data_IF_112437177947
#
_entry.id   IF_112437177947
#
_cell.length_a   1.000
_cell.length_b   1.000
_cell.length_c   1.000
_cell.angle_alpha   90.00
_cell.angle_beta   90.00
_cell.angle_gamma   90.00
#
_symmetry.space_group_name_H-M   'P 1'
#
loop_
_entity.id
_entity.type
_entity.pdbx_description
1 polymer ?
#
# COMPACT_ATOMS: atom_id res chain seq x y z
N UNK A 1 12.15 -2.94 7.59
CA UNK A 1 12.20 -4.47 7.15
C UNK A 1 13.01 -5.54 6.71
N UNK A 2 13.09 -5.83 5.65
CA UNK A 2 13.77 -6.72 5.07
C UNK A 2 15.56 -6.64 5.63
N UNK A 3 15.78 -5.12 5.50
CA UNK A 3 17.38 -5.40 6.48
C UNK A 3 17.18 -5.60 7.94
N UNK A 4 16.05 -6.17 8.54
CA UNK A 4 15.37 -6.72 9.99
C UNK A 4 15.19 -8.11 10.20
N UNK A 5 15.88 -8.71 9.15
CA UNK A 5 15.23 -10.14 8.82
C UNK A 5 14.65 -11.09 8.33
N UNK A 6 13.21 -9.69 8.11
CA UNK A 6 11.99 -10.50 7.71
C UNK A 6 11.99 -11.21 5.80
N UNK A 7 11.75 -12.10 5.47
CA UNK A 7 11.36 -12.61 4.33
C UNK A 7 10.88 -11.54 3.57
N UNK A 8 11.01 -11.41 2.30
CA UNK A 8 10.62 -10.63 1.20
C UNK A 8 9.06 -10.41 1.04
N UNK A 9 8.36 -11.57 1.04
CA UNK A 9 7.23 -11.80 0.64
C UNK A 9 6.50 -11.06 1.96
N UNK A 10 6.63 -10.47 3.21
CA UNK A 10 5.48 -9.42 4.13
C UNK A 10 6.88 -8.46 3.88
N UNK A 11 7.19 -7.90 3.15
CA UNK A 11 7.88 -6.71 3.07
C UNK A 11 7.03 -6.14 1.97
N UNK A 12 7.48 -6.31 0.71
CA UNK A 12 7.32 -6.19 -0.81
C UNK A 12 6.03 -6.41 -1.54
N UNK A 13 5.64 -6.35 -2.61
CA UNK A 13 5.31 -7.00 -3.66
C UNK A 13 3.89 -6.55 -3.17
N UNK A 14 2.74 -6.61 -4.20
CA UNK A 14 1.33 -6.31 -4.76
C UNK A 14 0.58 -6.74 -3.05
N UNK A 15 -0.35 -6.01 -2.68
CA UNK A 15 -1.02 -5.86 -1.57
C UNK A 15 -2.02 -6.51 -1.85
N UNK A 16 -3.25 -7.27 -1.10
CA UNK A 16 -4.34 -7.38 -1.04
C UNK A 16 -5.32 -7.57 0.38
N UNK A 17 -6.76 -7.23 0.44
CA UNK A 17 -7.13 -7.35 1.18
C UNK A 17 -7.33 -9.24 2.03
N UNK A 18 -6.73 -9.20 3.49
CA UNK A 18 -6.74 -10.19 3.99
C UNK A 18 -7.85 -10.36 4.67
N UNK A 19 -8.45 -11.87 5.09
CA UNK A 19 -9.94 -12.08 5.75
C UNK A 19 -11.40 -11.74 5.06
N UNK A 20 -11.31 -11.44 3.96
CA UNK A 20 -11.97 -11.84 2.46
C UNK A 20 -11.75 -12.21 1.79
N UNK A 21 -12.90 -13.13 1.27
CA UNK A 21 -12.45 -13.09 -0.75
C UNK A 21 -11.48 -12.41 -1.33
N UNK A 22 -10.26 -13.34 -1.89
CA UNK A 22 -9.35 -12.36 -2.53
C UNK A 22 -9.79 -12.22 -4.30
N UNK A 23 -9.55 -10.76 -4.59
CA UNK A 23 -9.84 -10.25 -5.89
C UNK A 23 -9.31 -11.32 -6.96
N UNK A 24 -10.02 -10.99 -7.74
CA UNK A 24 -9.85 -11.80 -9.09
C UNK A 24 -8.74 -11.70 -9.55
N UNK A 25 -7.71 -10.04 -9.57
CA UNK A 25 -6.75 -9.73 -10.73
C UNK A 25 -5.60 -9.56 -9.60
N UNK A 26 -5.19 -10.24 -8.85
CA UNK A 26 -4.28 -10.27 -7.70
C UNK A 26 -3.28 -11.34 -8.55
N UNK A 27 -2.16 -11.04 -8.61
CA UNK A 27 -0.91 -11.58 -9.31
C UNK A 27 -0.68 -12.95 -9.02
N UNK A 28 -0.74 -13.91 -9.62
CA UNK A 28 -0.86 -15.64 -9.55
C UNK A 28 -1.99 -15.91 -8.66
N UNK A 29 -3.24 -15.35 -8.53
CA UNK A 29 -4.08 -15.60 -7.77
C UNK A 29 -4.91 -17.09 -7.81
N UNK A 30 -4.70 -17.70 -9.07
CA UNK A 30 -5.36 -18.84 -9.43
C UNK A 30 -3.94 -19.80 -9.22
N UNK A 31 -3.07 -19.87 -8.42
CA UNK A 31 -2.18 -20.52 -8.26
C UNK A 31 -0.96 -20.84 -7.13
N UNK A 32 -1.09 -19.55 -6.91
CA UNK A 32 -0.44 -19.33 -5.07
C UNK A 32 -1.34 -19.06 -3.71
N UNK A 33 -2.51 -19.44 -3.88
CA UNK A 33 -3.54 -19.21 -2.73
C UNK A 33 -3.89 -20.34 -2.17
N UNK A 34 -4.00 -21.60 -2.48
CA UNK A 34 -4.83 -22.43 -2.41
C UNK A 34 -3.93 -23.78 -1.06
N UNK A 35 -2.59 -23.30 -0.71
CA UNK A 35 -2.38 -23.62 0.52
C UNK A 35 -1.88 -22.33 1.48
N UNK A 36 -3.21 -21.27 1.85
CA UNK A 36 -3.69 -20.39 2.59
C UNK A 36 -4.53 -20.97 3.25
N UNK A 37 -4.08 -21.00 4.65
CA UNK A 37 -5.81 -21.66 5.25
C UNK A 37 -6.55 -20.55 5.48
N UNK A 38 -6.80 -19.33 4.86
CA UNK A 38 -8.03 -18.55 4.98
C UNK A 38 -8.68 -19.12 3.80
N UNK A 39 -8.36 -20.04 2.84
CA UNK A 39 -9.43 -20.60 1.72
C UNK A 39 -10.23 -21.26 2.03
N UNK A 40 -9.57 -21.99 3.62
CA UNK A 40 -10.60 -22.87 3.93
C UNK A 40 -11.55 -23.06 4.96
N UNK A 41 -11.17 -21.74 5.57
CA UNK A 41 -11.95 -20.76 6.61
C UNK A 41 -13.00 -20.08 5.89
N UNK A 42 -14.73 -20.39 5.80
CA UNK A 42 -15.60 -19.49 5.82
C UNK A 42 -15.48 -18.65 6.40
N UNK A 43 -15.32 -18.02 7.34
CA UNK A 43 -15.06 -16.53 8.13
C UNK A 43 -14.54 -15.71 6.75
N UNK A 44 -13.08 -16.22 6.35
CA UNK A 44 -12.68 -15.40 5.76
C UNK A 44 -12.98 -15.34 3.96
N UNK A 45 -13.17 -16.60 3.19
CA UNK A 45 -13.28 -16.98 2.07
C UNK A 45 -14.64 -16.63 0.87
N UNK A 46 -15.34 -15.48 2.42
CA UNK A 46 -16.80 -14.60 1.35
C UNK A 46 -16.03 -13.85 0.93
N UNK A 47 -17.31 -12.62 0.33
CA UNK A 47 -17.02 -11.68 -0.53
C UNK A 47 -16.88 -10.60 0.47
N UNK A 48 -17.44 -10.31 1.63
CA UNK A 48 -16.60 -9.94 3.13
C UNK A 48 -16.17 -10.44 3.80
N UNK A 49 -16.29 -11.48 3.86
CA UNK A 49 -15.56 -12.06 5.21
C UNK A 49 -16.02 -11.67 6.93
N UNK A 50 -14.59 -11.14 6.92
CA UNK A 50 -15.18 -10.12 8.32
C UNK A 50 -15.52 -8.67 8.25
N UNK A 51 -15.80 -8.01 6.77
CA UNK A 51 -15.84 -6.75 6.63
C UNK A 51 -17.30 -6.23 6.71
N UNK A 52 -17.55 -5.40 6.40
CA UNK A 52 -19.06 -4.93 6.34
C UNK A 52 -19.00 -3.77 4.95
N UNK A 53 -19.68 -3.35 3.80
CA UNK A 53 -19.83 -3.27 2.55
C UNK A 53 -19.43 -1.78 2.91
N UNK A 54 -18.92 -1.18 2.06
CA UNK A 54 -18.32 0.05 2.65
C UNK A 54 -17.86 0.69 4.18
N UNK A 55 -16.94 -0.10 4.19
CA UNK A 55 -16.34 -0.16 5.34
C UNK A 55 -15.48 1.37 5.70
N UNK A 56 -14.49 1.33 4.32
CA UNK A 56 -13.23 2.25 4.00
C UNK A 56 -12.22 1.33 4.20
N UNK A 57 -10.86 1.67 3.42
CA UNK A 57 -10.07 1.55 3.33
C UNK A 57 -8.96 1.38 4.16
N UNK A 58 -9.67 2.33 5.30
CA UNK A 58 -8.92 2.57 6.20
C UNK A 58 -8.92 1.45 7.68
N UNK A 59 -10.22 0.87 7.56
CA UNK A 59 -10.72 -0.05 8.21
C UNK A 59 -10.79 -1.70 7.79
N UNK A 60 -9.93 -1.75 6.56
CA UNK A 60 -9.79 -2.88 6.05
C UNK A 60 -8.29 -3.63 6.12
N UNK A 61 -8.14 -4.74 6.49
CA UNK A 61 -6.58 -5.42 6.52
C UNK A 61 -5.99 -5.83 5.44
N UNK A 62 -5.21 -5.07 5.32
CA UNK A 62 -3.84 -5.16 3.87
C UNK A 62 -2.92 -6.29 3.84
N UNK A 63 -2.60 -7.49 3.36
CA UNK A 63 -1.47 -7.71 3.48
C UNK A 63 -0.13 -7.22 4.37
N UNK A 64 0.48 -7.50 5.02
CA UNK A 64 1.81 -6.94 5.41
C UNK A 64 2.58 -6.59 4.76
N UNK A 65 3.46 -5.39 4.62
CA UNK A 65 4.28 -4.83 3.99
C UNK A 65 4.99 -3.57 3.92
N UNK A 66 5.73 -2.87 3.30
CA UNK A 66 5.84 -1.95 3.53
C UNK A 66 5.23 -0.36 3.85
N UNK A 67 3.69 -0.56 2.26
CA UNK A 67 2.70 0.52 2.75
C UNK A 67 2.61 0.86 3.98
N UNK A 68 1.62 -0.16 4.95
CA UNK A 68 1.02 -0.01 6.18
C UNK A 68 1.86 0.16 6.86
N UNK A 69 3.20 -0.45 6.88
CA UNK A 69 4.62 0.05 7.66
C UNK A 69 5.02 1.72 7.87
N UNK A 70 5.05 2.08 6.51
CA UNK A 70 5.63 3.12 6.09
C UNK A 70 4.60 4.40 6.52
N UNK A 71 3.53 4.24 6.56
CA UNK A 71 2.47 4.94 6.84
C UNK A 71 2.22 5.47 8.33
N UNK A 72 2.29 3.97 9.11
CA UNK A 72 2.28 4.12 10.40
C UNK A 72 3.56 4.89 10.88
N UNK A 73 4.49 4.71 10.16
CA UNK A 73 6.10 5.21 10.62
C UNK A 73 5.66 6.99 10.13
N UNK A 74 5.44 7.25 9.45
CA UNK A 74 5.03 8.70 8.79
C UNK A 74 4.01 9.14 10.05
N UNK A 75 3.01 8.70 10.54
CA UNK A 75 1.98 8.88 11.20
C UNK A 75 2.71 9.32 12.99
N UNK A 76 3.82 8.11 13.32
CA UNK A 76 4.06 7.70 14.71
C UNK A 76 5.27 9.07 14.92
N UNK A 77 6.39 9.50 13.42
CA UNK A 77 7.17 10.46 13.78
C UNK A 77 5.72 11.55 13.05
N UNK A 78 5.27 11.97 13.00
CA UNK A 78 4.23 12.98 12.95
C UNK A 78 4.33 14.09 11.94
N UNK A 79 5.31 13.33 10.74
CA UNK A 79 4.78 14.09 9.33
C UNK A 79 4.13 14.79 9.04
N UNK A 80 4.38 16.03 8.31
CA UNK A 80 4.07 17.05 7.78
C UNK A 80 3.16 16.97 6.99
N UNK A 81 3.41 15.68 5.86
CA UNK A 81 2.84 15.62 4.70
C UNK A 81 1.37 16.04 5.00
N UNK A 82 0.71 16.01 3.78
CA UNK A 82 -1.06 15.71 3.79
C UNK A 82 -1.81 14.53 3.79
N UNK A 83 -3.08 14.84 3.82
CA UNK A 83 -3.36 13.49 3.96
C UNK A 83 -3.34 12.35 2.53
N UNK A 84 -3.64 13.34 1.49
CA UNK A 84 -3.75 12.26 0.37
C UNK A 84 -1.85 11.84 -0.07
N UNK A 85 -1.03 12.42 0.73
CA UNK A 85 0.32 11.58 0.73
C UNK A 85 0.42 10.27 1.03
N UNK A 86 -0.16 10.40 2.62
CA UNK A 86 -0.02 9.29 3.41
C UNK A 86 -1.14 8.67 3.21
N UNK A 87 -1.77 8.68 2.16
CA UNK A 87 -2.86 7.40 1.56
C UNK A 87 -2.38 7.11 0.13
N UNK A 88 -2.09 7.86 -0.73
CA UNK A 88 -0.90 7.24 -1.44
C UNK A 88 0.24 6.43 -1.35
N UNK A 89 1.22 6.59 -0.27
CA UNK A 89 1.97 5.65 0.73
C UNK A 89 1.22 4.83 0.86
N UNK A 90 0.17 4.53 1.86
CA UNK A 90 -0.74 3.30 2.73
C UNK A 90 -1.34 2.34 1.87
N UNK A 91 -1.39 3.02 0.05
CA UNK A 91 -2.21 2.04 -0.88
C UNK A 91 -1.87 1.89 -2.20
N UNK A 92 -0.08 2.16 -2.51
CA UNK A 92 0.07 2.24 -3.70
C UNK A 92 0.64 0.68 -4.49
N UNK A 93 0.64 -0.03 -3.24
CA UNK A 93 0.58 -1.54 -3.75
C UNK A 93 -0.67 -2.07 -3.49
N UNK A 94 -1.89 -1.18 -3.58
CA UNK A 94 -3.19 -2.25 -3.42
C UNK A 94 -3.86 -2.07 -5.09
N UNK A 95 -2.28 -3.41 -6.05
CA UNK A 95 -3.03 -3.01 -7.48
C UNK A 95 -4.22 -3.68 -8.27
N UNK A 96 -4.70 -4.71 -6.85
CA UNK A 96 -6.06 -5.31 -7.77
C UNK A 96 -7.19 -4.33 -7.66
N UNK A 97 -7.04 -3.26 -6.72
CA UNK A 97 -7.92 -2.67 -6.30
C UNK A 97 -7.82 -1.21 -7.22
N UNK A 98 -6.45 0.14 -7.08
CA UNK A 98 -6.46 0.62 -8.06
C UNK A 98 -6.37 0.34 -9.33
N UNK A 99 -5.85 0.10 -9.97
CA UNK A 99 -5.37 -0.92 -11.03
C UNK A 99 -6.85 -1.25 -11.98
N UNK A 100 -7.22 -2.34 -10.97
CA UNK A 100 -8.23 -3.43 -11.69
C UNK A 100 -9.96 -3.28 -10.89
N UNK A 101 -9.84 -2.24 -10.24
CA UNK A 101 -11.45 -2.53 -9.22
C UNK A 101 -12.07 -2.75 -8.51
N UNK A 102 -11.16 -4.42 -8.30
CA UNK A 102 -11.47 -5.12 -7.31
C UNK A 102 -11.44 -4.32 -5.87
N UNK A 103 -12.25 -4.95 -4.76
CA UNK A 103 -12.51 -4.14 -3.76
C UNK A 103 -13.31 -3.02 -3.59
N UNK A 104 -13.55 -2.34 -4.58
CA UNK A 104 -14.49 -1.06 -4.57
C UNK A 104 -15.75 -1.62 -3.95
N UNK A 105 -16.29 -2.83 -3.76
CA UNK A 105 -17.63 -2.89 -2.85
C UNK A 105 -17.03 -2.39 -1.06
N UNK A 106 -15.59 -2.44 -0.99
CA UNK A 106 -15.30 -1.89 0.40
C UNK A 106 -15.18 -0.94 0.78
N UNK A 107 -15.20 0.40 -0.81
CA UNK A 107 -14.60 1.48 -0.59
C UNK A 107 -15.82 2.65 -0.42
N UNK A 108 -15.29 3.74 0.40
CA UNK A 108 -16.21 5.16 0.87
C UNK A 108 -15.67 5.89 -0.33
N UNK A 109 -17.04 6.93 -0.70
CA UNK A 109 -16.82 7.98 -1.79
C UNK A 109 -15.15 8.74 -1.44
N UNK A 110 -15.13 8.65 -0.44
CA UNK A 110 -13.33 9.16 -0.21
C UNK A 110 -12.36 8.44 -0.40
N UNK A 111 -12.77 6.68 -0.33
CA UNK A 111 -11.47 6.21 -1.29
C UNK A 111 -11.28 5.98 -3.09
N UNK A 112 -12.82 6.64 -3.42
CA UNK A 112 -12.92 6.58 -4.77
C UNK A 112 -12.27 7.79 -5.03
N UNK A 113 -12.30 9.25 -4.23
CA UNK A 113 -11.64 9.71 -4.56
C UNK A 113 -10.14 10.20 -4.69
N UNK A 114 -9.67 9.70 -3.56
CA UNK A 114 -8.34 9.44 -2.87
C UNK A 114 -7.55 8.57 -4.39
N UNK A 115 -8.02 7.51 -4.98
CA UNK A 115 -7.91 6.23 -6.22
C UNK A 115 -7.57 7.34 -6.63
N UNK A 116 -7.82 8.25 -7.18
CA UNK A 116 -7.59 9.53 -8.53
C UNK A 116 -5.71 9.66 -8.11
N UNK A 117 -5.53 9.82 -6.48
CA UNK A 117 -4.25 10.26 -6.59
C UNK A 117 -3.28 9.19 -6.57
N UNK A 118 -3.43 8.60 -6.03
CA UNK A 118 -2.98 6.79 -6.19
C UNK A 118 -2.30 6.33 -7.54
N UNK A 119 -3.48 6.70 -8.07
CA UNK A 119 -3.56 6.16 -10.20
C UNK A 119 -2.55 7.58 -10.34
N UNK A 120 -2.33 8.49 -10.15
CA UNK A 120 -1.08 9.45 -10.57
C UNK A 120 0.32 8.98 -9.33
N UNK A 121 0.12 9.28 -8.71
CA UNK A 121 1.59 8.85 -7.99
C UNK A 121 1.90 7.40 -8.97
N UNK A 122 1.00 6.58 -8.80
CA UNK A 122 1.53 5.40 -9.80
C UNK A 122 2.16 5.55 -10.97
N UNK A 123 1.65 6.11 -11.86
CA UNK A 123 2.66 6.60 -12.77
C UNK A 123 3.76 6.62 -13.10
N UNK A 124 3.98 7.67 -11.49
CA UNK A 124 5.53 7.76 -11.72
C UNK A 124 6.11 6.53 -10.73
N UNK A 125 5.95 5.86 -10.10
CA UNK A 125 6.22 4.68 -9.27
C UNK A 125 6.79 3.68 -10.54
N UNK A 126 5.76 3.40 -11.14
CA UNK A 126 6.24 2.70 -12.40
C UNK A 126 6.79 2.96 -13.64
N UNK A 127 6.59 3.94 -14.16
CA UNK A 127 7.16 4.40 -15.53
C UNK A 127 8.12 5.38 -15.51
N UNK A 128 8.56 5.80 -14.19
CA UNK A 128 10.50 5.79 -13.86
C UNK A 128 11.35 5.26 -13.73
N UNK A 129 10.88 3.64 -13.33
CA UNK A 129 11.49 2.34 -13.56
C UNK A 129 12.50 2.53 -14.57
N UNK A 130 14.04 2.71 -14.57
CA UNK A 130 14.95 3.37 -15.26
C UNK A 130 16.25 2.38 -15.27
N UNK A 131 16.83 1.71 -15.96
CA UNK A 131 18.53 1.26 -15.70
C UNK A 131 19.42 2.34 -15.14
N UNK A 132 19.11 3.63 -15.82
CA UNK A 132 20.03 4.75 -15.86
C UNK A 132 19.47 5.52 -13.85
N UNK A 133 21.05 5.63 -13.50
CA UNK A 133 20.92 6.31 -12.12
C UNK A 133 20.98 7.41 -12.65
N UNK A 134 20.29 8.27 -11.79
CA UNK A 134 20.31 9.61 -11.42
C UNK A 134 21.12 10.05 -10.93
N UNK A 135 21.46 11.47 -10.80
CA UNK A 135 22.55 12.05 -10.22
C UNK A 135 22.50 12.51 -9.09
N UNK A 136 22.47 11.47 -7.72
CA UNK A 136 21.87 11.58 -6.43
C UNK A 136 23.02 12.93 -5.74
N UNK A 137 23.81 13.22 -5.86
CA UNK A 137 24.39 14.12 -4.88
C UNK A 137 23.89 15.47 -5.58
N UNK A 138 24.01 15.48 -6.55
CA UNK A 138 23.11 16.21 -7.26
C UNK A 138 21.60 17.03 -7.08
N UNK A 139 21.12 16.15 -6.71
CA UNK A 139 19.42 15.97 -6.21
C UNK A 139 19.08 15.67 -4.72
N UNK A 140 20.61 15.76 -4.05
CA UNK A 140 20.23 15.67 -2.37
C UNK A 140 19.99 17.03 -2.22
N UNK A 141 20.25 18.01 -2.29
CA UNK A 141 20.19 19.14 -1.38
C UNK A 141 18.67 19.82 -1.69
N UNK A 142 17.87 19.21 -2.78
CA UNK A 142 16.69 19.34 -3.31
C UNK A 142 15.61 18.72 -2.36
N UNK A 143 15.86 17.23 -2.21
CA UNK A 143 15.14 16.52 -1.26
C UNK A 143 15.38 16.71 0.10
N UNK A 144 16.43 16.75 0.64
CA UNK A 144 17.22 17.40 1.90
C UNK A 144 16.24 18.81 2.32
N UNK A 145 16.06 19.91 1.61
CA UNK A 145 15.09 20.38 1.84
C UNK A 145 13.98 20.32 2.14
N UNK A 146 13.36 19.03 1.50
CA UNK A 146 12.03 18.86 1.60
C UNK A 146 12.08 18.14 2.63
N UNK A 147 12.79 17.24 3.15
CA UNK A 147 12.44 16.26 4.69
C UNK A 147 12.55 17.72 5.34
N UNK A 148 13.67 18.44 5.71
CA UNK A 148 13.33 19.25 6.64
C UNK A 148 12.51 20.10 6.73
N UNK A 149 11.56 20.25 5.75
CA UNK A 149 10.23 21.13 5.69
C UNK A 149 9.00 19.72 6.39
N UNK A 150 9.08 18.40 6.15
CA UNK A 150 8.30 17.80 6.11
C UNK A 150 8.47 17.01 7.10
N UNK A 151 9.33 16.26 7.46
CA UNK A 151 9.84 15.02 8.33
C UNK A 151 11.12 15.20 8.57
N UNK A 152 11.68 16.28 9.33
CA UNK A 152 12.41 16.48 9.62
C UNK A 152 13.60 15.63 11.24
N UNK A 153 14.93 15.90 11.41
CA UNK A 153 15.37 15.26 12.27
C UNK A 153 15.59 13.73 12.08
N UNK A 154 15.90 13.02 13.18
CA UNK A 154 16.11 11.83 13.76
C UNK A 154 14.71 11.42 14.32
N UNK A 155 14.56 9.90 12.99
CA UNK A 155 13.42 9.61 13.22
C UNK A 155 13.33 8.11 13.79
N UNK A 156 12.11 7.24 14.42
CA UNK A 156 11.54 6.40 15.12
C UNK A 156 11.21 5.36 14.14
N UNK A 157 12.07 4.38 13.59
CA UNK A 157 11.63 2.72 12.60
C UNK A 157 11.67 1.93 13.49
#
# INVERSE_FOLDING_TARGET
MAFYGEPQWCVVGDTFAVGCAWGDNIVYRDTSFENNPDSKDPTYNTKYGIYKPKIGLENVLLSWGHDEYLYQFLLHNKSKLPEKAHYMIRFHSFYPWHSSGDYDYLCTDKDLEMKKQVLLFNQYDLYTKSTEIPDIEALKPYYQSLIDKYIPGVLEW
#
